data_IF_262597153351
#
_entry.id   IF_262597153351
#
_cell.length_a   1.000
_cell.length_b   1.000
_cell.length_c   1.000
_cell.angle_alpha   90.00
_cell.angle_beta   90.00
_cell.angle_gamma   90.00
#
_symmetry.space_group_name_H-M   'P 1'
#
loop_
_entity.id
_entity.type
_entity.pdbx_description
1 polymer ?
#
# COMPACT_ATOMS: atom_id res chain seq x y z
N UNK A 1 4.75 -29.64 32.22
CA UNK A 1 5.13 -28.36 32.34
C UNK A 1 5.93 -28.02 31.48
N UNK A 2 5.34 -27.15 30.24
CA UNK A 2 6.18 -26.53 29.35
C UNK A 2 6.39 -24.80 29.13
N UNK A 3 7.83 -24.71 29.34
CA UNK A 3 7.80 -23.18 29.42
C UNK A 3 7.23 -22.68 28.62
N UNK A 4 6.82 -21.85 28.37
CA UNK A 4 6.51 -20.74 27.51
C UNK A 4 7.78 -19.47 27.34
N UNK A 5 8.38 -20.05 25.90
CA UNK A 5 9.81 -18.96 26.03
C UNK A 5 9.11 -17.56 25.95
N UNK A 6 9.23 -16.62 27.05
CA UNK A 6 8.72 -15.40 26.68
C UNK A 6 9.31 -14.66 25.20
N UNK A 7 8.60 -14.03 24.33
CA UNK A 7 8.74 -13.66 23.31
C UNK A 7 9.42 -12.02 24.29
N UNK A 8 10.37 -11.59 23.66
CA UNK A 8 10.96 -10.52 24.15
C UNK A 8 10.35 -9.23 23.89
N UNK A 9 9.28 -8.56 24.73
CA UNK A 9 8.97 -7.37 23.83
C UNK A 9 10.03 -6.54 23.42
N UNK A 10 11.38 -6.33 24.36
CA UNK A 10 12.51 -5.35 23.62
C UNK A 10 12.25 -5.36 22.61
N UNK A 11 12.09 -6.98 21.48
CA UNK A 11 12.55 -7.25 20.38
C UNK A 11 11.63 -6.27 19.04
N UNK A 12 10.43 -6.49 19.63
CA UNK A 12 9.56 -5.68 18.40
C UNK A 12 9.35 -4.46 18.79
N UNK A 13 9.94 -3.47 19.45
CA UNK A 13 9.78 -1.94 19.98
C UNK A 13 11.35 -1.46 19.20
N UNK A 14 12.07 -2.54 19.70
CA UNK A 14 13.51 -2.02 18.72
C UNK A 14 13.37 -2.91 16.97
N UNK A 15 12.63 -3.43 16.68
CA UNK A 15 12.61 -4.11 14.92
C UNK A 15 11.66 -2.85 14.99
N UNK A 16 10.72 -2.23 14.86
CA UNK A 16 9.88 -1.21 14.78
C UNK A 16 10.87 0.44 14.91
N UNK A 17 11.25 0.56 15.70
CA UNK A 17 12.69 1.75 15.60
C UNK A 17 13.09 1.49 14.61
N UNK A 18 13.79 0.25 13.96
CA UNK A 18 14.50 0.13 13.16
C UNK A 18 13.66 0.43 11.67
N UNK A 19 12.13 -0.02 11.50
CA UNK A 19 11.37 0.52 10.67
C UNK A 19 11.65 1.66 10.56
N UNK A 20 11.07 2.39 10.95
CA UNK A 20 10.95 4.26 11.12
C UNK A 20 12.02 4.49 11.08
N UNK A 21 13.50 4.35 11.02
CA UNK A 21 14.88 4.82 11.06
C UNK A 21 15.14 5.54 12.06
N UNK A 22 14.46 5.30 13.37
CA UNK A 22 14.99 6.20 14.56
C UNK A 22 15.81 5.20 15.89
N UNK A 23 16.74 6.18 16.04
CA UNK A 23 18.03 5.30 16.70
C UNK A 23 17.53 4.92 18.26
N UNK A 24 16.74 5.81 19.02
CA UNK A 24 16.46 5.59 20.27
C UNK A 24 14.92 5.96 20.50
N UNK A 25 13.96 4.87 20.27
CA UNK A 25 12.94 5.03 21.00
C UNK A 25 12.16 6.14 21.75
N UNK A 26 13.52 6.09 22.94
CA UNK A 26 12.99 7.21 24.39
C UNK A 26 12.75 8.77 23.89
N UNK A 27 12.96 8.95 22.75
CA UNK A 27 13.06 10.18 22.21
C UNK A 27 11.52 9.80 21.36
N UNK A 28 10.01 9.23 21.15
CA UNK A 28 9.25 9.09 20.38
C UNK A 28 8.49 9.26 21.58
N UNK A 29 7.05 10.11 21.36
CA UNK A 29 6.50 10.45 22.09
C UNK A 29 5.58 8.58 22.39
N UNK A 30 5.42 7.99 23.23
CA UNK A 30 4.90 6.74 23.25
C UNK A 30 3.55 7.06 23.33
N UNK A 31 2.49 7.82 23.37
CA UNK A 31 1.13 7.95 22.92
C UNK A 31 0.72 8.74 21.38
N UNK A 32 2.24 8.93 20.51
CA UNK A 32 1.70 9.27 19.16
C UNK A 32 1.41 8.01 18.54
N UNK A 33 0.34 8.25 17.58
CA UNK A 33 0.07 7.58 16.54
C UNK A 33 1.01 6.80 15.73
N UNK A 34 1.32 5.64 15.11
CA UNK A 34 2.72 5.01 14.33
C UNK A 34 2.71 6.21 13.10
N UNK A 35 1.25 6.79 12.44
CA UNK A 35 0.87 7.30 11.66
C UNK A 35 1.44 8.86 11.69
N UNK A 36 1.24 8.92 12.63
CA UNK A 36 2.20 10.60 13.20
C UNK A 36 3.33 10.37 13.40
N UNK A 37 3.81 9.29 14.04
CA UNK A 37 5.63 9.10 13.32
C UNK A 37 6.28 9.14 12.57
N UNK A 38 5.26 9.29 11.15
CA UNK A 38 5.94 9.14 9.64
C UNK A 38 5.61 8.06 8.80
N UNK A 39 4.90 6.99 9.22
CA UNK A 39 4.74 5.39 8.78
C UNK A 39 4.25 5.76 7.61
N UNK A 40 4.73 5.11 6.57
CA UNK A 40 4.78 4.88 5.00
C UNK A 40 3.85 3.95 4.80
N UNK A 41 3.55 3.58 3.15
CA UNK A 41 3.11 2.36 2.85
C UNK A 41 3.43 0.81 3.18
N UNK A 42 4.95 1.40 2.77
CA UNK A 42 6.02 0.48 3.04
C UNK A 42 6.41 -0.20 4.22
N UNK A 43 6.72 0.63 5.24
CA UNK A 43 6.78 0.50 6.74
C UNK A 43 5.53 0.02 7.51
N UNK A 44 4.80 0.49 6.95
CA UNK A 44 3.49 -0.47 7.49
C UNK A 44 3.05 -1.76 7.26
N UNK A 45 3.62 -1.92 5.99
CA UNK A 45 3.58 -3.63 5.52
C UNK A 45 4.34 -4.37 6.42
N UNK A 46 5.82 -3.99 6.80
CA UNK A 46 6.77 -4.02 7.52
C UNK A 46 6.19 -4.49 9.01
N UNK A 47 6.22 -3.13 9.65
CA UNK A 47 5.35 -4.09 11.07
C UNK A 47 4.13 -4.81 10.96
N UNK A 48 3.57 -4.81 9.83
CA UNK A 48 2.63 -5.97 10.03
C UNK A 48 2.85 -7.07 10.10
N UNK A 49 3.97 -7.68 9.33
CA UNK A 49 4.58 -8.56 8.94
C UNK A 49 5.32 -9.05 9.91
N UNK A 50 5.82 -8.06 11.03
CA UNK A 50 6.24 -8.48 12.40
C UNK A 50 5.65 -8.47 13.31
N UNK A 51 4.82 -8.10 13.23
CA UNK A 51 3.49 -8.67 14.57
C UNK A 51 2.84 -9.52 13.90
N UNK A 52 2.76 -9.99 12.54
CA UNK A 52 1.79 -11.78 12.24
C UNK A 52 3.29 -12.66 12.34
N UNK A 53 4.43 -12.41 12.08
CA UNK A 53 5.11 -13.35 12.31
C UNK A 53 5.74 -13.74 13.84
N UNK A 54 5.99 -13.00 14.37
CA UNK A 54 6.62 -12.97 15.73
C UNK A 54 5.78 -13.11 16.73
N UNK A 55 4.62 -12.54 16.74
CA UNK A 55 3.57 -12.47 18.08
C UNK A 55 2.19 -13.06 17.79
N UNK A 56 1.95 -13.59 16.22
CA UNK A 56 0.76 -14.07 15.71
C UNK A 56 -0.28 -13.06 15.38
N UNK A 57 -0.18 -11.98 15.49
CA UNK A 57 -0.76 -10.80 15.81
C UNK A 57 -1.47 -10.19 14.38
N UNK A 58 -2.75 -10.49 13.80
CA UNK A 58 -3.37 -10.12 13.02
C UNK A 58 -4.03 -8.54 13.14
N UNK A 59 -3.49 -7.66 12.73
CA UNK A 59 -4.12 -6.36 12.42
C UNK A 59 -4.35 -5.18 11.13
N UNK A 60 -5.74 -4.89 10.59
CA UNK A 60 -5.48 -4.25 9.51
C UNK A 60 -4.42 -2.85 9.61
N UNK A 61 -4.69 -2.44 8.06
CA UNK A 61 -3.30 -1.38 8.38
C UNK A 61 -3.94 0.18 8.96
N UNK A 62 -5.42 0.02 9.12
CA UNK A 62 -5.95 1.37 9.70
C UNK A 62 -5.65 0.72 11.18
N UNK A 63 -5.57 -0.24 11.73
CA UNK A 63 -5.67 -0.31 12.94
C UNK A 63 -3.76 0.06 13.45
N UNK A 64 -2.80 -0.27 12.55
CA UNK A 64 -1.49 -0.15 12.69
C UNK A 64 -1.37 1.20 12.63
N UNK A 65 -1.80 2.13 11.59
CA UNK A 65 -1.54 3.62 11.71
C UNK A 65 -2.26 4.07 12.95
N UNK A 66 -2.86 3.72 13.58
CA UNK A 66 -3.23 4.30 14.87
C UNK A 66 -2.57 3.59 16.09
N UNK A 67 -2.39 2.34 16.32
CA UNK A 67 -1.29 2.06 17.38
C UNK A 67 -0.19 2.94 17.78
N UNK A 68 -0.42 3.14 18.89
CA UNK A 68 0.90 3.63 19.80
C UNK A 68 1.85 2.59 19.60
N UNK A 69 2.78 3.29 20.28
CA UNK A 69 4.43 2.41 21.06
C UNK A 69 4.16 2.11 22.37
N UNK A 70 3.12 2.49 23.13
CA UNK A 70 2.46 2.01 24.60
C UNK A 70 1.61 0.87 24.20
N UNK A 71 1.08 0.64 23.15
CA UNK A 71 -0.44 -0.59 22.87
C UNK A 71 0.71 -1.55 22.44
N UNK A 72 1.63 -1.13 21.42
CA UNK A 72 2.28 -1.97 21.01
C UNK A 72 3.39 -2.86 21.82
N UNK A 73 3.88 -2.28 22.80
CA UNK A 73 4.45 -2.76 24.22
C UNK A 73 3.72 -3.59 24.94
N UNK A 74 2.21 -3.72 25.40
CA UNK A 74 1.51 -4.11 26.45
C UNK A 74 0.97 -5.44 25.28
N UNK A 75 0.93 -5.11 23.78
CA UNK A 75 0.85 -6.40 23.13
C UNK A 75 1.98 -7.49 22.65
N UNK A 76 3.23 -6.60 22.85
CA UNK A 76 4.11 -7.95 22.96
C UNK A 76 4.35 -8.47 24.32
N UNK A 77 4.00 -7.99 26.00
CA UNK A 77 3.83 -8.15 26.70
C UNK A 77 3.56 -9.31 27.52
N UNK A 78 2.34 -9.08 26.30
CA UNK A 78 0.84 -9.71 26.69
C UNK A 78 0.80 -11.48 25.78
N UNK A 79 1.83 -11.42 24.90
CA UNK A 79 2.17 -12.93 24.25
C UNK A 79 1.13 -13.58 23.77
N UNK A 80 0.19 -12.54 23.24
CA UNK A 80 -0.29 -13.31 21.72
C UNK A 80 -2.06 -13.72 22.62
N UNK A 81 -2.38 -13.07 24.16
CA UNK A 81 -3.53 -13.90 24.74
C UNK A 81 -4.45 -12.26 24.16
N UNK A 82 -5.42 -12.57 23.48
CA UNK A 82 -6.81 -11.09 23.57
C UNK A 82 -7.14 -11.45 24.62
N UNK A 83 -6.96 -10.49 25.71
CA UNK A 83 -7.28 -9.66 26.75
C UNK A 83 -8.65 -8.64 26.00
N UNK A 84 -9.58 -9.32 25.68
CA UNK A 84 -10.72 -8.67 26.24
C UNK A 84 -10.94 -7.19 26.09
N UNK A 85 -11.04 -6.88 24.93
CA UNK A 85 -12.09 -5.39 24.54
C UNK A 85 -12.44 -5.64 23.31
N UNK A 86 -13.89 -5.96 23.19
CA UNK A 86 -14.13 -6.76 22.03
C UNK A 86 -14.30 -8.25 22.07
N UNK A 87 -15.48 -8.55 23.14
CA UNK A 87 -15.95 -9.90 22.52
C UNK A 87 -17.37 -9.66 21.88
N UNK A 88 -17.66 -10.34 20.74
CA UNK A 88 -19.26 -11.37 20.58
C UNK A 88 -18.47 -12.26 19.61
N UNK A 89 -18.49 -13.37 19.54
CA UNK A 89 -19.44 -14.56 19.85
C UNK A 89 -19.29 -14.90 18.29
N UNK A 90 -18.26 -16.07 18.33
CA UNK A 90 -18.94 -17.90 18.72
C UNK A 90 -18.71 -18.49 16.89
N UNK A 91 -18.12 -18.79 16.50
CA UNK A 91 -17.73 -20.54 16.76
C UNK A 91 -19.42 -21.30 16.25
N UNK A 92 -19.25 -21.48 15.31
CA UNK A 92 -20.23 -23.01 14.48
C UNK A 92 -19.94 -22.67 13.10
N UNK A 93 -19.77 -23.43 12.36
CA UNK A 93 -20.30 -23.60 10.92
C UNK A 93 -18.13 -23.85 10.35
N UNK A 94 -17.50 -24.84 11.28
CA UNK A 94 -16.47 -25.32 10.48
C UNK A 94 -17.21 -26.43 9.40
N UNK A 95 -17.65 -26.31 8.28
CA UNK A 95 -17.05 -27.49 6.77
C UNK A 95 -17.32 -27.30 5.15
N UNK A 96 -17.96 -26.14 4.99
CA UNK A 96 -18.22 -25.25 3.81
C UNK A 96 -17.25 -23.81 3.69
N UNK A 97 -16.85 -23.13 4.67
CA UNK A 97 -16.33 -22.17 4.80
C UNK A 97 -14.91 -21.70 4.08
N UNK A 98 -14.00 -22.93 3.95
CA UNK A 98 -13.05 -22.72 3.00
C UNK A 98 -12.85 -22.63 1.45
N UNK A 99 -13.50 -22.56 1.14
CA UNK A 99 -13.76 -22.35 -0.54
C UNK A 99 -14.79 -20.69 -0.46
N UNK A 100 -15.59 -20.49 0.22
CA UNK A 100 -15.89 -19.03 0.57
C UNK A 100 -14.65 -17.93 1.23
N UNK A 101 -14.58 -18.56 2.22
CA UNK A 101 -13.54 -18.03 2.94
C UNK A 101 -12.02 -17.35 2.40
N UNK A 102 -11.67 -18.06 1.24
CA UNK A 102 -10.74 -17.83 0.36
C UNK A 102 -10.92 -16.59 -0.65
N UNK A 103 -12.11 -16.99 -1.05
CA UNK A 103 -13.14 -16.01 -2.25
C UNK A 103 -13.05 -14.41 -1.61
N UNK A 104 -13.52 -14.14 -0.52
CA UNK A 104 -13.63 -13.50 0.53
C UNK A 104 -12.68 -12.71 0.96
N UNK A 105 -11.11 -13.06 1.30
CA UNK A 105 -9.92 -12.81 1.63
C UNK A 105 -9.73 -11.89 0.75
N UNK A 106 -9.64 -12.96 -0.79
CA UNK A 106 -8.85 -12.44 -1.97
C UNK A 106 -9.65 -10.98 -2.64
N UNK A 107 -11.07 -11.28 -2.38
CA UNK A 107 -11.87 -9.74 -2.62
C UNK A 107 -11.61 -8.56 -1.70
N UNK A 108 -11.55 -8.96 -0.95
CA UNK A 108 -11.34 -8.09 0.21
C UNK A 108 -9.60 -7.22 0.60
N UNK A 109 -8.76 -8.58 0.57
CA UNK A 109 -7.29 -7.61 -0.13
C UNK A 109 -7.51 -6.99 -0.99
N UNK A 110 -8.30 -7.56 -2.21
CA UNK A 110 -8.07 -6.84 -3.52
C UNK A 110 -8.63 -5.24 -2.81
N UNK A 111 -10.13 -5.42 -2.63
CA UNK A 111 -10.34 -3.91 -2.42
C UNK A 111 -9.56 -3.58 -1.31
N UNK A 112 -8.40 -3.75 -0.38
CA UNK A 112 -7.67 -3.15 0.28
C UNK A 112 -6.61 -2.87 -0.06
N UNK A 113 -5.76 -3.67 -0.84
CA UNK A 113 -4.99 -3.17 -1.94
C UNK A 113 -5.32 -2.32 -2.95
N UNK A 114 -6.75 -2.04 -3.38
CA UNK A 114 -7.19 -0.95 -4.21
C UNK A 114 -7.90 -0.08 -3.35
N UNK A 115 -8.02 -0.07 -1.85
CA UNK A 115 -7.86 1.18 -0.94
C UNK A 115 -6.74 1.55 -0.63
N UNK A 116 -5.66 0.99 -0.60
CA UNK A 116 -4.36 1.71 -0.75
C UNK A 116 -4.03 2.20 -2.11
N UNK A 117 -3.67 1.45 -2.72
CA UNK A 117 -3.55 2.06 -4.02
C UNK A 117 -4.78 2.73 -4.86
N UNK A 118 -5.37 3.36 -4.49
CA UNK A 118 -6.82 3.91 -4.44
C UNK A 118 -6.38 5.20 -4.18
N UNK A 119 -5.16 5.54 -3.46
CA UNK A 119 -4.25 6.68 -3.93
C UNK A 119 -4.25 7.57 -4.96
N UNK A 120 -3.91 6.31 -5.94
CA UNK A 120 -3.59 7.10 -7.35
C UNK A 120 -3.59 5.98 -8.71
N UNK A 121 -3.41 4.60 -8.19
CA UNK A 121 -3.65 3.84 -9.65
C UNK A 121 -4.53 3.04 -9.31
N UNK A 122 -4.93 2.20 -10.93
CA UNK A 122 -6.24 1.17 -11.25
C UNK A 122 -4.93 0.07 -11.54
N UNK A 123 -5.13 -1.51 -11.26
CA UNK A 123 -4.05 -2.26 -11.15
C UNK A 123 -4.16 -2.69 -12.81
N UNK A 124 -5.72 -2.48 -13.33
CA UNK A 124 -5.52 -3.35 -14.66
C UNK A 124 -5.32 -1.79 -15.76
N UNK A 125 -4.67 -0.40 -15.32
CA UNK A 125 -4.07 0.26 -15.80
C UNK A 125 -2.18 0.04 -15.82
N UNK A 126 -1.35 -0.71 -15.01
CA UNK A 126 -0.29 -1.32 -14.72
C UNK A 126 0.56 -1.74 -16.19
N UNK A 127 -0.54 -2.16 -16.68
CA UNK A 127 0.37 -3.03 -18.22
C UNK A 127 -0.71 -1.94 -19.87
N UNK A 128 0.04 -0.33 -19.74
CA UNK A 128 -0.76 -0.26 -20.68
C UNK A 128 -0.23 -0.73 -22.13
N UNK A 129 -1.41 -1.07 -23.26
CA UNK A 129 -1.15 -1.45 -24.61
C UNK A 129 -0.95 -0.63 -25.54
N UNK A 130 -1.74 0.66 -25.01
CA UNK A 130 -1.84 2.11 -26.38
C UNK A 130 -0.96 2.52 -25.37
N UNK A 131 0.22 2.51 -26.76
CA UNK A 131 1.25 4.06 -26.49
C UNK A 131 0.88 5.42 -26.37
N UNK A 132 -0.38 5.54 -27.06
CA UNK A 132 -0.99 7.14 -26.73
C UNK A 132 -2.49 7.02 -26.53
N UNK A 133 -2.93 7.80 -25.19
CA UNK A 133 -4.37 7.64 -25.39
C UNK A 133 -4.79 8.96 -25.30
N UNK A 134 -5.76 9.26 -25.70
CA UNK A 134 -6.67 10.61 -25.30
C UNK A 134 -7.27 10.68 -24.00
N UNK A 135 -7.25 11.99 -23.67
CA UNK A 135 -7.02 11.68 -21.83
C UNK A 135 -8.79 13.09 -21.58
N UNK A 136 -8.99 13.56 -22.62
CA UNK A 136 -10.21 14.39 -23.11
C UNK A 136 -11.25 14.41 -23.75
N UNK A 137 -12.19 15.25 -23.53
CA UNK A 137 -13.02 15.60 -24.86
C UNK A 137 -12.85 15.95 -26.16
N UNK A 138 -11.78 17.77 -25.59
CA UNK A 138 -11.84 18.67 -26.70
C UNK A 138 -11.30 17.99 -27.63
N UNK A 139 -11.54 18.97 -28.45
CA UNK A 139 -11.30 18.22 -29.92
C UNK A 139 -10.86 19.88 -30.68
N UNK A 140 -10.76 20.86 -30.04
CA UNK A 140 -10.12 22.00 -30.63
C UNK A 140 -9.39 22.81 -30.23
N UNK A 141 -8.44 23.37 -30.55
CA UNK A 141 -7.00 23.74 -29.95
C UNK A 141 -5.69 23.16 -30.32
N UNK A 142 -4.71 23.84 -29.60
CA UNK A 142 -3.53 22.87 -29.89
C UNK A 142 -3.53 21.96 -29.21
N UNK A 143 -3.08 20.08 -30.23
CA UNK A 143 -3.25 19.48 -29.23
C UNK A 143 -1.52 19.45 -28.63
N UNK A 144 -1.74 18.79 -27.13
CA UNK A 144 -0.60 18.72 -26.56
C UNK A 144 -0.95 17.53 -25.46
N UNK A 145 0.54 16.95 -25.76
CA UNK A 145 1.25 15.93 -25.42
C UNK A 145 2.04 15.55 -23.60
N UNK A 146 1.04 14.85 -23.23
CA UNK A 146 1.86 14.81 -21.55
C UNK A 146 2.35 13.53 -21.73
N UNK A 147 3.26 13.58 -21.15
CA UNK A 147 4.21 12.35 -20.46
C UNK A 147 4.23 11.17 -19.11
N UNK A 148 3.77 10.02 -19.18
CA UNK A 148 3.32 9.58 -17.86
C UNK A 148 4.80 9.66 -16.47
N UNK A 149 4.23 9.37 -15.55
CA UNK A 149 5.42 9.42 -14.33
C UNK A 149 6.10 8.38 -14.42
N UNK A 150 6.37 8.26 -13.30
CA UNK A 150 7.48 6.77 -13.11
C UNK A 150 6.83 5.50 -13.09
N UNK A 151 5.66 5.86 -13.20
CA UNK A 151 4.37 4.19 -13.23
C UNK A 151 4.18 4.14 -14.12
N UNK A 152 4.54 4.85 -15.30
CA UNK A 152 4.33 4.39 -16.84
C UNK A 152 2.94 4.60 -17.77
N UNK A 153 1.92 5.42 -16.75
CA UNK A 153 0.61 5.10 -16.95
C UNK A 153 0.00 6.58 -16.91
N UNK A 154 -1.04 6.73 -17.73
CA UNK A 154 -1.46 8.03 -18.12
C UNK A 154 -2.51 8.40 -16.78
N UNK A 155 -3.18 7.37 -15.81
CA UNK A 155 -3.83 7.54 -15.15
C UNK A 155 -3.72 8.45 -13.27
N UNK A 156 -1.89 8.59 -12.93
CA UNK A 156 -1.58 9.91 -12.55
C UNK A 156 -2.04 10.64 -12.64
N UNK A 157 -1.86 11.78 -14.26
CA UNK A 157 -2.24 12.74 -14.96
C UNK A 157 -3.68 13.17 -15.17
N UNK A 158 -4.45 12.32 -15.29
CA UNK A 158 -5.61 12.01 -15.79
C UNK A 158 -6.57 13.11 -14.99
N UNK A 159 -6.85 13.57 -14.22
CA UNK A 159 -7.37 14.42 -13.62
C UNK A 159 -7.42 15.92 -13.97
N UNK A 160 -5.97 16.08 -14.04
CA UNK A 160 -5.39 16.92 -14.78
C UNK A 160 -5.95 17.47 -16.49
N UNK A 161 -5.72 16.35 -17.24
CA UNK A 161 -5.43 16.04 -18.35
C UNK A 161 -6.92 16.45 -18.96
N UNK A 162 -8.36 16.18 -17.86
CA UNK A 162 -9.79 16.15 -18.00
C UNK A 162 -10.52 17.49 -18.00
N UNK A 163 -9.37 18.06 -17.39
CA UNK A 163 -9.49 19.89 -17.08
C UNK A 163 -8.93 20.61 -18.00
N UNK A 164 -8.38 19.78 -18.87
CA UNK A 164 -8.05 20.88 -19.94
C UNK A 164 -8.85 21.14 -21.39
N UNK A 165 -8.80 22.66 -21.64
CA UNK A 165 -9.21 23.00 -22.85
C UNK A 165 -9.14 22.64 -24.28
N UNK A 166 -7.92 22.20 -24.20
CA UNK A 166 -7.38 21.64 -25.69
C UNK A 166 -6.89 20.02 -25.80
N UNK A 167 -7.13 19.43 -26.65
CA UNK A 167 -7.35 18.23 -26.86
C UNK A 167 -5.58 17.55 -26.53
N UNK A 168 -5.87 16.64 -24.89
CA UNK A 168 -5.10 16.18 -24.22
C UNK A 168 -4.66 14.66 -24.71
N UNK A 169 -3.69 14.60 -25.17
CA UNK A 169 -3.19 13.21 -24.96
C UNK A 169 -1.68 12.51 -24.12
N UNK A 170 -1.71 11.67 -23.57
CA UNK A 170 -0.28 10.71 -22.80
C UNK A 170 0.00 9.91 -23.51
N UNK A 171 1.56 10.08 -23.64
CA UNK A 171 2.32 8.67 -23.53
C UNK A 171 1.83 8.00 -22.41
N UNK A 172 2.17 6.68 -22.79
CA UNK A 172 2.40 5.41 -21.73
C UNK A 172 3.57 4.52 -22.05
N UNK A 173 3.93 3.85 -21.11
CA UNK A 173 5.00 2.96 -20.88
C UNK A 173 4.93 1.56 -21.44
N UNK A 174 4.79 1.14 -22.42
CA UNK A 174 4.19 0.40 -23.22
C UNK A 174 5.31 -0.77 -22.93
N UNK A 175 4.96 -1.76 -23.67
CA UNK A 175 6.12 -3.24 -23.89
C UNK A 175 7.39 -2.82 -24.65
N UNK A 176 6.87 -1.92 -25.65
CA UNK A 176 8.08 -1.60 -27.12
C UNK A 176 8.23 -0.55 -26.43
N UNK A 177 8.24 -0.01 -25.43
CA UNK A 177 8.92 1.52 -25.14
C UNK A 177 11.09 0.88 -24.47
N UNK A 178 11.53 1.11 -24.87
CA UNK A 178 13.00 0.94 -24.53
C UNK A 178 13.14 1.46 -23.30
N UNK A 179 13.74 0.61 -22.04
CA UNK A 179 14.12 0.64 -20.58
C UNK A 179 15.38 0.76 -20.50
N UNK A 180 16.10 1.17 -21.17
CA UNK A 180 17.94 1.41 -21.31
C UNK A 180 18.11 2.77 -21.43
N UNK A 181 17.54 3.60 -21.86
CA UNK A 181 17.84 5.11 -21.40
C UNK A 181 16.65 6.36 -22.14
N UNK A 182 16.62 7.15 -21.53
CA UNK A 182 15.75 8.12 -21.99
C UNK A 182 15.71 8.88 -23.16
N UNK A 183 16.96 8.90 -23.55
CA UNK A 183 17.06 9.25 -25.75
C UNK A 183 16.00 8.43 -26.41
N UNK A 184 16.25 7.00 -25.79
CA UNK A 184 15.50 5.80 -26.81
C UNK A 184 14.29 6.00 -26.67
N UNK A 185 13.83 6.48 -25.27
CA UNK A 185 12.00 6.43 -24.79
C UNK A 185 11.82 7.43 -25.46
N UNK A 186 12.83 8.87 -25.92
CA UNK A 186 11.92 10.43 -26.41
C UNK A 186 11.94 9.84 -27.66
N UNK A 187 12.88 9.35 -28.37
CA UNK A 187 12.73 8.80 -29.88
C UNK A 187 11.60 8.20 -30.23
N UNK A 188 11.53 6.85 -29.33
CA UNK A 188 10.06 6.18 -29.56
C UNK A 188 8.87 6.91 -29.31
N UNK A 189 8.48 7.81 -28.60
CA UNK A 189 7.36 8.41 -28.46
C UNK A 189 7.39 9.71 -29.38
N UNK A 190 8.49 10.28 -29.78
CA UNK A 190 8.63 11.31 -31.20
C UNK A 190 8.27 10.69 -32.14
N UNK A 191 8.72 9.74 -32.51
CA UNK A 191 8.49 8.68 -33.75
C UNK A 191 6.99 8.24 -34.22
N UNK A 192 5.77 8.27 -33.23
CA UNK A 192 3.92 8.28 -33.43
C UNK A 192 3.93 9.10 -33.37
N UNK A 193 4.34 10.49 -33.26
CA UNK A 193 3.69 12.06 -33.68
C UNK A 193 3.40 12.60 -34.81
#
# INVERSE_FOLDING_TARGET
MGAKKAASSGNLLQTIAHILGVNDISQLNPDANLGDLGLDSLMGVEIKQALERDYDIVLSMKDIRTLTLNKLQQLADSGGTPSTVLQTTELELKKESEKEAEQNTVEQLERQMNQLFKMRVDVNDLEPTDLIVKCNKAESGPPTFFVHSIEGIATPLKKVMSKCNFPAYCFQSTREVPQDSIEKVAQKYIAVC
#
